data_IF_739896749171
#
_entry.id   IF_739896749171
#
_cell.length_a   1.000
_cell.length_b   1.000
_cell.length_c   1.000
_cell.angle_alpha   90.00
_cell.angle_beta   90.00
_cell.angle_gamma   90.00
#
_symmetry.space_group_name_H-M   'P 1'
#
loop_
_entity.id
_entity.type
_entity.pdbx_description
1 polymer ?
#
# COMPACT_ATOMS: atom_id res chain seq x y z
N UNK A 1 -10.60 -5.99 2.25
CA UNK A 1 -9.92 -6.73 2.76
C UNK A 1 -8.45 -7.38 2.76
N UNK A 2 -8.35 -7.57 1.12
CA UNK A 2 -7.00 -7.75 -0.01
C UNK A 2 -5.74 -7.53 0.86
N UNK A 3 -5.18 -6.66 0.43
CA UNK A 3 -3.77 -5.89 1.38
C UNK A 3 -3.92 -6.18 3.15
N UNK A 4 -4.63 -6.25 4.03
CA UNK A 4 -5.05 -6.52 5.04
C UNK A 4 -4.72 -7.96 5.07
N UNK A 5 -5.64 -8.94 4.03
CA UNK A 5 -5.74 -10.06 4.70
C UNK A 5 -3.81 -10.84 4.16
N UNK A 6 -3.43 -10.02 3.35
CA UNK A 6 -2.27 -10.35 2.86
C UNK A 6 -0.90 -9.88 3.56
N UNK A 7 -1.25 -9.10 5.11
CA UNK A 7 -0.35 -8.59 5.86
C UNK A 7 0.75 -7.60 5.20
N UNK A 8 -0.09 -7.06 4.46
CA UNK A 8 1.16 -5.74 3.75
C UNK A 8 0.58 -4.27 4.20
N UNK A 9 -1.03 -3.89 4.72
CA UNK A 9 -1.69 -3.20 5.85
C UNK A 9 -1.99 -3.17 6.66
N UNK A 10 -1.73 -2.69 8.25
CA UNK A 10 -2.97 -2.67 9.06
C UNK A 10 -3.93 -1.85 8.61
N UNK A 11 -5.30 -2.06 9.58
CA UNK A 11 -6.22 -1.58 9.77
C UNK A 11 -6.78 -1.08 10.70
N UNK A 12 -6.75 0.10 11.43
CA UNK A 12 -6.88 0.20 12.81
C UNK A 12 -8.45 0.97 13.37
N UNK A 13 -9.45 1.14 13.70
CA UNK A 13 -10.75 1.91 13.87
C UNK A 13 -10.10 2.51 15.24
N UNK A 14 -10.72 4.08 14.93
CA UNK A 14 -10.59 4.99 16.20
C UNK A 14 -12.06 4.61 16.33
N UNK A 15 -12.54 4.71 17.37
CA UNK A 15 -14.04 5.02 17.92
C UNK A 15 -14.09 6.18 18.65
N UNK A 16 -15.45 6.75 18.14
CA UNK A 16 -15.87 7.53 18.89
C UNK A 16 -16.54 8.61 17.46
N UNK A 17 -16.85 10.40 18.13
CA UNK A 17 -17.27 11.22 16.88
C UNK A 17 -16.27 11.73 16.70
N UNK A 18 -16.18 11.95 15.36
CA UNK A 18 -16.08 11.24 14.61
C UNK A 18 -15.56 9.82 14.45
N UNK A 19 -16.15 8.94 14.14
CA UNK A 19 -15.21 7.33 13.83
C UNK A 19 -14.45 7.52 12.62
N UNK A 20 -13.58 6.79 12.96
CA UNK A 20 -12.18 6.89 11.82
C UNK A 20 -11.59 5.68 11.55
N UNK A 21 -11.07 5.66 10.01
CA UNK A 21 -10.41 4.34 10.11
C UNK A 21 -8.88 4.86 9.36
N UNK A 22 -7.64 4.15 9.99
CA UNK A 22 -6.62 4.38 8.98
C UNK A 22 -6.02 3.06 9.05
N UNK A 23 -5.23 3.02 8.21
CA UNK A 23 -4.61 2.03 7.26
C UNK A 23 -2.93 2.55 6.97
N UNK A 24 -2.39 1.40 7.33
CA UNK A 24 -0.51 2.15 7.85
C UNK A 24 0.11 0.73 7.05
N UNK A 25 1.39 0.50 5.93
CA UNK A 25 2.26 -0.39 5.84
C UNK A 25 2.31 -1.04 7.08
N UNK A 26 2.47 -2.46 6.32
CA UNK A 26 3.35 -3.08 7.54
C UNK A 26 5.02 -2.88 7.03
N UNK A 27 5.44 -3.50 7.87
CA UNK A 27 6.94 -4.01 7.51
C UNK A 27 7.22 -4.61 6.45
N UNK A 28 6.25 -5.48 5.84
CA UNK A 28 6.15 -6.24 4.56
C UNK A 28 5.42 -5.92 3.83
N UNK A 29 4.73 -4.58 4.00
CA UNK A 29 4.41 -4.26 3.05
C UNK A 29 5.51 -2.53 2.46
N UNK A 30 6.17 -2.25 3.92
CA UNK A 30 7.12 -1.51 3.02
C UNK A 30 8.38 -2.19 2.58
N UNK A 31 8.46 -3.15 2.59
CA UNK A 31 9.89 -4.02 2.00
C UNK A 31 9.17 -4.21 0.44
N UNK A 32 7.91 -4.39 0.09
CA UNK A 32 7.57 -4.16 -1.25
C UNK A 32 8.03 -2.94 -1.76
N UNK A 33 7.87 -1.94 -1.60
CA UNK A 33 7.86 -0.43 -2.03
C UNK A 33 8.90 -0.12 -2.83
N UNK A 34 10.17 -0.91 -2.79
CA UNK A 34 11.27 -0.29 -3.71
C UNK A 34 11.22 -1.49 -4.81
N UNK A 35 10.88 -2.86 -4.84
CA UNK A 35 10.05 -3.27 -5.81
C UNK A 35 8.89 -2.46 -6.97
N UNK A 36 8.01 -1.91 -6.01
CA UNK A 36 7.09 -1.43 -6.79
C UNK A 36 7.71 -0.06 -7.48
N UNK A 37 8.48 0.33 -6.92
CA UNK A 37 9.08 1.58 -7.43
C UNK A 37 9.81 1.51 -8.44
N UNK A 38 10.80 0.44 -8.82
CA UNK A 38 11.59 -0.36 -9.70
C UNK A 38 11.15 -0.46 -11.05
N UNK A 39 9.63 -1.38 -10.88
CA UNK A 39 8.43 -1.86 -11.35
C UNK A 39 7.82 -1.00 -12.42
N UNK A 40 7.81 0.43 -11.05
CA UNK A 40 7.17 2.11 -11.74
C UNK A 40 8.17 2.61 -12.82
N UNK A 41 9.21 2.56 -12.68
CA UNK A 41 10.13 3.14 -13.82
C UNK A 41 10.41 2.24 -15.20
N UNK A 42 10.90 1.13 -14.36
CA UNK A 42 10.60 0.42 -15.69
C UNK A 42 9.14 0.66 -16.72
N UNK A 43 7.92 0.61 -16.00
CA UNK A 43 7.16 1.08 -16.83
C UNK A 43 6.65 2.08 -17.42
N UNK A 44 7.32 3.34 -16.53
CA UNK A 44 7.45 4.88 -17.33
C UNK A 44 8.59 5.42 -18.72
N UNK A 45 9.62 3.83 -18.91
CA UNK A 45 10.65 3.74 -19.72
C UNK A 45 10.00 3.12 -20.91
N UNK A 46 9.22 1.88 -20.71
CA UNK A 46 9.04 1.31 -21.52
C UNK A 46 7.46 1.01 -21.91
N UNK A 47 7.09 1.25 -21.00
CA UNK A 47 5.59 1.23 -21.52
C UNK A 47 4.89 3.01 -21.74
N UNK A 48 4.46 3.02 -23.53
CA UNK A 48 3.41 4.63 -23.67
C UNK A 48 2.34 4.16 -22.75
N UNK A 49 2.80 4.68 -21.35
CA UNK A 49 1.25 4.92 -20.52
C UNK A 49 0.52 6.38 -21.56
N UNK A 50 -0.52 5.67 -22.40
CA UNK A 50 -1.64 6.34 -23.65
C UNK A 50 -2.97 6.81 -22.49
#
# INVERSE_FOLDING_TARGET
VELAGAGLVTREVCEGPPVSVTYQLTEAGQSLMPVLDELADWARTHLRLQ
#
